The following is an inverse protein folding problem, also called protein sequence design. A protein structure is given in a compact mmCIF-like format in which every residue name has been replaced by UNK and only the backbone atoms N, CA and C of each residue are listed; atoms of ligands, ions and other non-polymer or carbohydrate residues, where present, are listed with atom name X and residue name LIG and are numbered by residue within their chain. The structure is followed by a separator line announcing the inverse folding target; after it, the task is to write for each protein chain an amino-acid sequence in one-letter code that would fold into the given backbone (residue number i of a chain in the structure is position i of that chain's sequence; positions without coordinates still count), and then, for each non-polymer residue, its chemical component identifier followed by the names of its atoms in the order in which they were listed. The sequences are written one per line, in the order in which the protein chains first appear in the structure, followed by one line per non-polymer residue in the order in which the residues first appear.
data_IF_204824101359
#
_entry.id   IF_204824101359
#
_cell.length_a   1.000
_cell.length_b   1.000
_cell.length_c   1.000
_cell.angle_alpha   90.00
_cell.angle_beta   90.00
_cell.angle_gamma   90.00
#
_symmetry.space_group_name_H-M   'P 1'
#
loop_
_entity.id
_entity.type
_entity.pdbx_description
1 polymer ?
#
# COMPACT_ATOMS: atom_id res chain seq x y z
N UNK A 1 7.39 30.38 2.93
CA UNK A 1 7.06 28.72 2.65
C UNK A 1 6.49 27.81 3.54
N UNK A 2 5.39 27.20 3.68
CA UNK A 2 5.28 26.39 4.59
C UNK A 2 6.45 25.10 4.96
N UNK A 3 7.07 24.71 6.24
CA UNK A 3 7.86 23.48 6.24
C UNK A 3 6.95 22.12 6.67
N UNK A 4 7.27 21.21 6.19
CA UNK A 4 6.63 20.20 6.48
C UNK A 4 7.50 18.23 6.59
N UNK A 5 7.51 18.05 7.14
CA UNK A 5 8.44 16.51 7.52
C UNK A 5 6.95 15.72 7.41
N UNK A 6 8.18 14.64 6.53
CA UNK A 6 7.23 13.61 6.46
C UNK A 6 8.61 12.29 6.79
N UNK A 7 8.00 11.12 7.63
CA UNK A 7 8.54 10.29 8.53
C UNK A 7 8.82 9.09 7.56
N UNK A 8 9.36 8.59 7.44
CA UNK A 8 9.89 7.32 6.68
C UNK A 8 9.93 7.22 4.96
N UNK A 9 10.90 6.83 4.57
CA UNK A 9 11.61 6.83 3.27
C UNK A 9 10.79 5.62 2.40
N UNK A 10 9.56 4.99 3.04
CA UNK A 10 9.35 3.75 1.86
C UNK A 10 8.31 4.24 0.72
N UNK A 11 7.46 3.67 0.25
CA UNK A 11 6.48 4.36 -1.42
C UNK A 11 5.63 5.33 -0.70
N UNK A 12 4.61 5.64 0.70
CA UNK A 12 3.81 6.18 1.17
C UNK A 12 4.74 7.45 1.20
N UNK A 13 5.85 7.66 1.93
CA UNK A 13 6.15 8.56 2.40
C UNK A 13 6.78 9.29 1.37
N UNK A 14 7.54 8.85 0.59
CA UNK A 14 8.39 9.43 -0.66
C UNK A 14 6.92 10.26 -1.66
N UNK A 15 6.37 9.05 -1.54
CA UNK A 15 4.70 9.76 -2.59
C UNK A 15 3.88 10.99 -2.22
N UNK A 16 4.28 11.59 -0.74
CA UNK A 16 3.40 12.11 0.14
C UNK A 16 4.66 13.56 0.06
N UNK A 17 6.07 13.01 0.16
CA UNK A 17 7.10 14.26 0.17
C UNK A 17 6.91 14.56 -1.17
N UNK A 18 7.09 13.96 -2.54
CA UNK A 18 7.06 14.43 -3.78
C UNK A 18 6.07 15.49 -3.80
N UNK A 19 4.52 15.22 -3.66
CA UNK A 19 3.81 15.40 -3.81
C UNK A 19 3.52 16.50 -3.03
N UNK A 20 3.64 16.82 -1.76
CA UNK A 20 4.06 18.14 -1.29
C UNK A 20 4.99 18.82 -2.00
N UNK A 21 6.02 18.47 -2.37
CA UNK A 21 7.30 19.73 -2.76
C UNK A 21 6.73 20.00 -4.23
N UNK A 22 6.10 19.35 -5.15
CA UNK A 22 5.03 19.75 -6.50
C UNK A 22 4.53 20.91 -6.04
N UNK A 23 3.47 21.15 -4.85
CA UNK A 23 2.96 22.01 -4.65
C UNK A 23 3.61 22.98 -3.70
N UNK A 24 4.95 23.27 -3.36
CA UNK A 24 5.99 24.08 -2.97
C UNK A 24 5.66 24.34 -1.55
N UNK A 25 5.74 23.29 -0.78
CA UNK A 25 6.19 23.19 0.24
C UNK A 25 7.77 23.06 0.35
N UNK A 26 7.95 23.10 1.55
CA UNK A 26 9.65 23.09 1.95
C UNK A 26 9.39 21.72 2.57
N UNK A 27 9.89 20.41 2.10
CA UNK A 27 9.38 19.32 2.46
C UNK A 27 10.85 18.58 3.20
N UNK A 28 10.85 18.27 4.10
CA UNK A 28 12.54 17.19 4.55
C UNK A 28 11.50 15.73 5.20
N UNK A 29 12.21 14.69 4.27
CA UNK A 29 11.68 13.32 4.38
C UNK A 29 12.82 12.85 5.77
N UNK A 30 12.27 12.00 6.30
CA UNK A 30 13.12 11.55 7.59
C UNK A 30 13.18 9.97 7.26
N UNK A 31 14.27 9.37 7.18
CA UNK A 31 14.39 7.91 6.72
C UNK A 31 16.02 7.38 7.84
N UNK A 32 15.01 6.49 8.43
CA UNK A 32 16.22 5.59 9.50
C UNK A 32 17.37 4.62 8.57
N UNK A 33 17.02 4.39 7.23
CA UNK A 33 17.72 3.52 6.67
C UNK A 33 18.70 4.83 5.73
N UNK A 34 20.11 3.98 4.77
CA UNK A 34 20.99 5.00 4.37
C UNK A 34 20.42 5.20 2.80
N UNK A 35 19.48 4.66 2.02
CA UNK A 35 18.83 5.51 1.64
C UNK A 35 16.94 5.03 1.49
N UNK A 36 16.45 5.59 0.62
CA UNK A 36 14.91 5.33 0.56
C UNK A 36 14.29 3.42 0.06
N UNK A 37 13.19 3.49 0.58
CA UNK A 37 12.43 1.71 0.23
C UNK A 37 13.29 0.81 0.47
N UNK A 38 14.28 0.89 1.85
CA UNK A 38 15.12 -0.27 2.30
C UNK A 38 14.02 -1.28 3.17
N UNK A 39 12.88 -1.00 3.46
CA UNK A 39 11.98 -1.78 4.04
C UNK A 39 10.81 -2.65 3.47
N UNK A 40 9.53 -2.50 3.84
CA UNK A 40 8.90 -3.53 2.96
C UNK A 40 8.73 -3.10 1.62
N UNK A 41 8.92 -1.82 0.98
CA UNK A 41 9.13 -1.78 -0.18
C UNK A 41 10.43 -2.00 -1.10
N UNK A 42 11.37 -2.66 -0.31
CA UNK A 42 12.53 -3.16 -1.16
C UNK A 42 12.45 -4.30 -1.60
N UNK A 43 11.37 -5.46 -0.96
CA UNK A 43 10.86 -6.63 -1.15
C UNK A 43 9.27 -6.53 -1.24
N UNK A 44 8.31 -6.69 -2.31
CA UNK A 44 7.29 -7.37 -2.07
C UNK A 44 6.88 -7.75 -3.75
N UNK A 45 5.25 -7.73 -3.61
CA UNK A 45 4.77 -8.82 -5.05
C UNK A 45 4.81 -7.99 -6.14
N UNK A 46 5.61 -6.36 -6.19
CA UNK A 46 6.03 -5.48 -7.34
C UNK A 46 4.06 -5.42 -7.91
N UNK A 47 2.93 -5.72 -7.71
CA UNK A 47 1.89 -5.75 -8.12
C UNK A 47 1.01 -4.39 -7.70
N UNK A 48 0.55 -3.71 -9.18
CA UNK A 48 -0.12 -2.51 -9.32
C UNK A 48 -1.21 -3.12 -9.52
N UNK A 49 -2.23 -3.50 -8.25
CA UNK A 49 -3.22 -4.14 -8.26
C UNK A 49 -4.23 -3.46 -7.36
N UNK A 50 -5.57 -2.92 -8.22
CA UNK A 50 -6.87 -2.06 -8.08
C UNK A 50 -7.43 -3.42 -7.61
N UNK A 51 -7.60 -5.11 -8.43
CA UNK A 51 -8.44 -5.65 -8.28
C UNK A 51 -7.90 -6.30 -6.93
N UNK A 52 -7.17 -6.01 -5.56
CA UNK A 52 -7.01 -6.81 -4.62
C UNK A 52 -7.22 -6.02 -3.35
N UNK A 53 -8.14 -4.53 -3.94
CA UNK A 53 -8.64 -3.44 -2.98
C UNK A 53 -9.85 -4.22 -1.91
N UNK A 54 -9.97 -5.48 -2.22
CA UNK A 54 -11.00 -5.51 -0.58
C UNK A 54 -10.72 -5.42 0.39
N UNK A 55 -11.51 -4.91 1.14
CA UNK A 55 -11.17 -4.36 2.91
C UNK A 55 -11.61 -5.93 3.36
N UNK A 56 -10.52 -6.32 4.41
CA UNK A 56 -10.87 -7.23 5.13
C UNK A 56 -11.77 -6.80 6.46
N UNK A 57 -11.72 -6.00 6.73
CA UNK A 57 -13.73 -5.93 7.44
C UNK A 57 -14.83 -6.73 6.90
N UNK A 58 -14.65 -7.79 7.01
CA UNK A 58 -15.56 -8.74 6.80
C UNK A 58 -15.88 -9.96 7.62
N UNK A 59 -17.20 -10.32 8.24
CA UNK A 59 -17.51 -11.20 9.06
C UNK A 59 -16.69 -12.68 9.37
N UNK A 60 -16.26 -12.98 7.66
CA UNK A 60 -16.02 -14.17 7.95
C UNK A 60 -14.22 -14.72 8.16
N UNK A 61 -13.72 -12.98 8.42
CA UNK A 61 -12.07 -12.89 8.87
C UNK A 61 -11.79 -13.28 10.17
N UNK A 62 -12.77 -12.99 10.86
CA UNK A 62 -13.26 -13.25 12.74
C UNK A 62 -13.32 -14.52 13.07
N UNK A 63 -14.13 -15.13 12.14
CA UNK A 63 -13.72 -16.70 12.35
C UNK A 63 -12.74 -17.64 11.76
N UNK A 64 -12.01 -17.05 10.68
CA UNK A 64 -10.47 -17.37 10.08
C UNK A 64 -9.57 -17.15 11.19
N UNK A 65 -9.65 -16.00 11.75
CA UNK A 65 -8.93 -15.43 12.45
C UNK A 65 -8.47 -16.29 13.91
N UNK A 66 -9.81 -16.38 14.35
CA UNK A 66 -10.02 -17.69 15.77
C UNK A 66 -9.44 -18.80 15.22
N UNK A 67 -9.50 -19.04 13.74
CA UNK A 67 -8.92 -20.60 13.37
C UNK A 67 -7.47 -20.47 13.66
N UNK A 68 -6.81 -19.37 12.82
CA UNK A 68 -5.75 -19.69 12.98
C UNK A 68 -4.74 -19.07 13.86
N UNK A 69 -5.39 -18.52 14.56
CA UNK A 69 -5.10 -18.48 16.58
C UNK A 69 -4.46 -19.88 17.00
N UNK A 70 -5.32 -20.90 16.29
CA UNK A 70 -4.98 -22.32 17.05
C UNK A 70 -4.04 -22.82 16.51
N UNK A 71 -3.55 -22.37 15.30
CA UNK A 71 -2.28 -23.12 14.74
C UNK A 71 -0.60 -22.33 14.36
N UNK A 72 0.29 -23.01 14.64
CA UNK A 72 1.39 -22.37 14.40
C UNK A 72 1.98 -21.87 13.56
N UNK A 73 1.22 -22.38 12.62
CA UNK A 73 1.92 -22.20 10.86
C UNK A 73 1.19 -20.94 10.16
N UNK A 74 -0.04 -20.49 10.77
CA UNK A 74 -0.99 -20.00 10.55
C UNK A 74 -0.40 -18.16 10.40
N UNK A 75 -0.98 -17.17 9.11
CA UNK A 75 -0.58 -16.01 8.60
C UNK A 75 -0.57 -14.95 9.84
N UNK A 76 -1.57 -15.40 10.88
CA UNK A 76 -2.29 -14.26 11.60
C UNK A 76 -1.49 -14.95 12.88
N UNK A 77 -0.62 -14.25 14.16
CA UNK A 77 -0.26 -14.19 14.94
C UNK A 77 -0.86 -13.18 15.75
N UNK A 78 -1.58 -13.13 16.79
CA UNK A 78 -2.18 -12.10 18.14
C UNK A 78 -1.47 -12.73 19.14
N UNK A 79 -0.72 -11.30 19.88
CA UNK A 79 -0.45 -11.55 21.69
C UNK A 79 -1.65 -11.90 22.11
N UNK A 80 -1.52 -12.73 22.93
CA UNK A 80 -2.98 -12.97 24.00
C UNK A 80 -2.81 -11.98 25.04
N UNK A 81 -1.73 -11.15 25.69
CA UNK A 81 -1.51 -10.20 26.37
C UNK A 81 -2.91 -9.14 26.34
N UNK A 82 -3.67 -8.90 26.81
CA UNK A 82 -4.79 -7.64 26.64
C UNK A 82 -4.21 -6.24 26.73
N UNK A 83 -4.46 -5.45 25.86
CA UNK A 83 -4.43 -4.02 25.81
C UNK A 83 -5.20 -3.19 25.65
N UNK A 84 -5.60 -2.32 25.80
CA UNK A 84 -6.48 -0.99 25.64
C UNK A 84 -6.77 -0.94 24.49
N UNK A 85 -5.22 -0.76 23.31
CA UNK A 85 -5.10 -0.40 21.90
C UNK A 85 -5.43 -1.31 21.10
N UNK A 86 -5.08 -2.74 21.86
CA UNK A 86 -6.26 -4.03 21.21
C UNK A 86 -7.10 -4.27 21.27
N UNK A 87 -7.57 -3.64 22.24
CA UNK A 87 -9.12 -4.23 22.37
C UNK A 87 -10.14 -3.26 21.21
N UNK A 88 -9.73 -2.04 21.34
CA UNK A 88 -10.10 -1.05 21.14
C UNK A 88 -10.15 -1.29 19.76
N UNK A 89 -9.16 -1.17 18.86
CA UNK A 89 -8.84 -1.81 17.26
C UNK A 89 -9.91 -2.70 17.16
N UNK A 90 -9.95 -3.91 17.98
CA UNK A 90 -11.13 -5.21 17.62
C UNK A 90 -12.25 -4.18 17.69
N UNK A 91 -12.87 -3.87 18.83
CA UNK A 91 -14.08 -3.50 18.56
C UNK A 91 -14.38 -2.42 17.17
N UNK A 92 -13.35 -1.56 17.07
CA UNK A 92 -13.20 -0.55 15.53
C UNK A 92 -13.50 -1.48 14.54
N UNK A 93 -12.83 -2.41 14.41
CA UNK A 93 -12.24 -3.24 13.31
C UNK A 93 -14.11 -4.32 13.29
N UNK A 94 -14.85 -4.26 14.21
CA UNK A 94 -16.26 -5.31 14.28
C UNK A 94 -16.72 -4.14 13.81
N UNK A 95 -17.07 -3.24 14.27
CA UNK A 95 -18.17 -1.96 14.07
C UNK A 95 -17.86 -1.10 12.80
N UNK A 96 -16.79 -1.39 12.15
CA UNK A 96 -16.78 -1.42 10.51
C UNK A 96 -17.00 -2.62 9.67
N UNK A 97 -17.66 -3.96 10.33
CA UNK A 97 -18.07 -4.80 9.24
C UNK A 97 -19.16 -4.70 8.71
N UNK A 98 -20.85 -3.72 9.04
CA UNK A 98 -21.13 -3.46 8.26
C UNK A 98 -21.00 -2.48 6.44
N UNK A 99 -19.65 -1.86 7.55
CA UNK A 99 -19.71 -1.07 5.49
C UNK A 99 -18.64 -1.67 4.79
N UNK A 100 -18.56 -2.86 4.89
CA UNK A 100 -17.58 -3.51 4.18
C UNK A 100 -18.21 -3.18 2.78
N UNK A 101 -19.01 -3.19 2.02
CA UNK A 101 -19.34 -3.31 0.59
C UNK A 101 -19.01 -1.58 0.42
N UNK A 102 -19.14 -0.51 1.14
CA UNK A 102 -19.11 0.53 0.96
C UNK A 102 -17.02 0.73 0.89
N UNK A 103 -16.57 0.38 1.42
CA UNK A 103 -15.60 0.42 1.92
C UNK A 103 -14.60 0.40 0.68
N UNK A 104 -14.60 -1.40 0.16
CA UNK A 104 -14.30 -2.29 -1.01
C UNK A 104 -14.56 -1.06 -1.99
N UNK A 105 -15.62 -0.69 -2.21
CA UNK A 105 -16.27 0.20 -3.36
C UNK A 105 -15.06 1.60 -3.47
N UNK A 106 -14.78 2.40 -2.00
CA UNK A 106 -13.73 3.53 -1.59
C UNK A 106 -12.77 2.97 -1.73
N UNK A 107 -12.62 1.93 -1.48
CA UNK A 107 -11.18 1.72 -1.57
C UNK A 107 -10.84 1.15 -2.97
N UNK A 108 -11.24 0.29 -3.95
CA UNK A 108 -11.29 0.43 -5.62
C UNK A 108 -10.52 1.53 -5.86
N UNK A 109 -12.04 2.57 -5.67
CA UNK A 109 -11.58 3.83 -6.31
C UNK A 109 -10.48 4.89 -5.98
N UNK A 110 -10.07 4.57 -4.82
CA UNK A 110 -8.98 5.20 -4.27
C UNK A 110 -7.31 4.51 -5.14
N UNK A 111 -7.27 3.20 -4.84
CA UNK A 111 -6.45 2.24 -5.90
C UNK A 111 -6.40 2.43 -7.24
N UNK A 112 -7.37 2.94 -7.92
CA UNK A 112 -7.48 3.38 -9.41
C UNK A 112 -6.51 4.59 -9.40
N UNK A 113 -7.39 6.19 -8.63
CA UNK A 113 -6.40 6.98 -8.85
C UNK A 113 -5.07 6.82 -8.19
N UNK A 114 -4.58 6.22 -7.33
CA UNK A 114 -3.40 5.93 -6.82
C UNK A 114 -2.42 5.58 -8.02
N UNK A 115 -3.22 4.72 -8.88
CA UNK A 115 -2.27 3.81 -10.08
C UNK A 115 -1.91 4.73 -10.81
N UNK A 116 -2.98 5.67 -11.42
CA UNK A 116 -3.01 6.93 -12.16
C UNK A 116 -1.99 7.77 -12.02
N UNK A 117 -1.95 8.19 -10.94
CA UNK A 117 -1.18 9.19 -10.46
C UNK A 117 0.35 8.25 -10.29
N UNK A 118 0.69 6.90 -9.67
CA UNK A 118 2.13 6.33 -9.83
C UNK A 118 2.53 6.48 -11.80
N UNK A 119 2.09 6.66 -12.57
CA UNK A 119 2.21 6.03 -13.85
C UNK A 119 2.64 7.48 -14.27
N UNK A 120 1.85 8.59 -14.12
CA UNK A 120 1.69 10.23 -14.33
C UNK A 120 3.55 10.55 -13.80
N UNK A 121 3.34 10.32 -12.85
CA UNK A 121 4.79 10.61 -12.39
C UNK A 121 6.09 10.01 -12.30
N UNK A 122 5.95 8.29 -12.48
CA UNK A 122 6.85 7.70 -13.63
C UNK A 122 7.24 8.26 -14.75
N UNK A 123 6.55 8.70 -15.59
CA UNK A 123 6.64 8.96 -16.69
C UNK A 123 7.17 10.19 -16.85
N UNK A 124 6.71 11.38 -15.83
CA UNK A 124 6.94 12.84 -15.72
C UNK A 124 8.28 13.37 -15.57
N UNK A 125 8.85 11.97 -14.75
CA UNK A 125 9.84 12.23 -13.77
C UNK A 125 10.73 11.02 -15.03
N UNK A 126 10.83 10.61 -15.59
CA UNK A 126 11.67 9.28 -16.15
C UNK A 126 12.13 8.29 -15.82
N UNK A 127 10.98 8.14 -14.23
CA UNK A 127 11.70 6.52 -13.45
C UNK A 127 11.20 5.18 -14.54
N UNK A 128 12.05 4.67 -14.42
CA UNK A 128 12.26 3.52 -15.24
C UNK A 128 12.03 2.45 -13.84
N UNK A 129 11.05 1.69 -14.03
CA UNK A 129 10.70 0.57 -12.62
C UNK A 129 10.34 -0.47 -12.99
N UNK A 130 10.66 -1.10 -14.53
CA UNK A 130 10.43 -2.14 -14.92
C UNK A 130 8.54 -2.65 -15.04
N UNK A 131 8.17 -1.70 -15.14
CA UNK A 131 6.59 -1.92 -15.33
C UNK A 131 6.17 -2.75 -16.78
N UNK A 132 5.11 -3.72 -16.00
CA UNK A 132 4.75 -4.43 -17.40
C UNK A 132 2.97 -4.50 -17.33
N UNK A 133 2.75 -3.70 -18.09
CA UNK A 133 0.95 -2.99 -18.70
C UNK A 133 0.37 -4.80 -18.99
N UNK A 134 0.50 -6.04 -18.21
CA UNK A 134 -0.25 -7.02 -19.02
C UNK A 134 -0.79 -7.92 -18.17
N UNK A 135 -2.17 -6.49 -17.28
CA UNK A 135 -3.05 -7.34 -16.48
C UNK A 135 -2.41 -8.41 -15.44
N UNK A 136 -3.37 -8.74 -14.23
CA UNK A 136 -3.10 -9.45 -13.04
C UNK A 136 -3.95 -11.30 -13.45
N UNK A 137 -4.07 -12.13 -13.56
CA UNK A 137 -4.70 -12.96 -13.35
C UNK A 137 -4.93 -13.90 -12.04
N UNK A 138 -5.97 -13.47 -11.30
CA UNK A 138 -6.36 -14.40 -10.18
C UNK A 138 -6.81 -15.48 -10.40
N UNK A 139 -6.40 -16.93 -9.71
CA UNK A 139 -6.89 -18.27 -9.96
C UNK A 139 -7.17 -18.71 -8.82
N UNK A 140 -8.26 -19.30 -9.16
CA UNK A 140 -9.34 -20.30 -8.11
C UNK A 140 -9.17 -21.72 -8.02
N UNK A 141 -9.37 -22.45 -7.12
CA UNK A 141 -9.10 -24.20 -7.07
C UNK A 141 -10.30 -24.44 -6.86
N UNK A 142 -11.51 -24.07 -6.22
CA UNK A 142 -12.75 -24.52 -5.52
C UNK A 142 -13.77 -23.31 -6.56
N UNK A 143 -15.04 -23.87 -6.28
CA UNK A 143 -16.20 -22.95 -6.85
C UNK A 143 -16.48 -21.80 -5.76
N UNK A 144 -16.61 -22.10 -4.53
CA UNK A 144 -17.11 -21.20 -3.58
C UNK A 144 -15.47 -20.13 -3.55
N UNK A 145 -14.58 -20.31 -3.43
CA UNK A 145 -13.51 -19.52 -3.58
C UNK A 145 -14.30 -18.27 -4.90
N UNK A 146 -13.80 -19.30 -6.16
CA UNK A 146 -14.46 -18.22 -7.77
C UNK A 146 -15.68 -17.56 -7.30
N UNK A 147 -16.70 -18.04 -6.57
CA UNK A 147 -18.11 -17.78 -6.81
C UNK A 147 -17.95 -16.41 -5.53
N UNK A 148 -17.26 -16.23 -4.46
CA UNK A 148 -16.71 -15.12 -3.97
C UNK A 148 -16.52 -14.22 -4.59
N UNK A 149 -15.38 -14.18 -5.33
CA UNK A 149 -14.54 -13.20 -6.29
C UNK A 149 -15.33 -12.84 -7.19
N UNK A 150 -16.41 -13.38 -7.50
CA UNK A 150 -17.60 -12.91 -8.26
C UNK A 150 -18.36 -11.82 -7.68
N UNK A 151 -18.78 -12.05 -6.56
CA UNK A 151 -18.80 -11.15 -5.46
C UNK A 151 -19.10 -9.83 -5.40
N UNK A 152 -17.16 -9.86 -5.11
CA UNK A 152 -15.76 -9.22 -4.97
C UNK A 152 -16.23 -8.06 -6.06
N UNK A 153 -16.19 -9.43 -7.56
CA UNK A 153 -15.64 -8.32 -8.62
C UNK A 153 -16.98 -7.45 -9.09
N UNK A 154 -18.41 -7.95 -8.50
CA UNK A 154 -19.12 -6.43 -8.58
C UNK A 154 -18.99 -5.28 -7.94
N UNK A 155 -18.09 -5.69 -6.16
CA UNK A 155 -18.15 -3.93 -5.61
C UNK A 155 -17.10 -3.11 -6.55
N UNK A 156 -15.99 -4.45 -7.69
CA UNK A 156 -14.82 -3.44 -7.83
C UNK A 156 -15.68 -2.86 -9.47
N UNK A 157 -16.53 -3.76 -9.76
CA UNK A 157 -17.26 -2.79 -10.67
C UNK A 157 -17.93 -1.63 -10.70
N UNK A 158 -18.59 -1.78 -9.39
CA UNK A 158 -19.05 -0.54 -8.40
C UNK A 158 -18.33 0.98 -8.02
N UNK A 159 -16.87 0.41 -8.02
CA UNK A 159 -15.80 0.96 -7.74
C UNK A 159 -14.81 1.81 -8.91
N UNK A 160 -15.67 0.95 -10.40
CA UNK A 160 -14.90 1.64 -11.98
C UNK A 160 -13.66 0.92 -12.11
N UNK A 161 -13.82 -0.50 -11.13
CA UNK A 161 -12.79 -1.64 -12.17
C UNK A 161 -13.18 -2.94 -12.77
N UNK A 162 -13.17 -3.19 -14.03
CA UNK A 162 -13.84 -4.38 -14.42
C UNK A 162 -12.61 -5.77 -14.51
N UNK A 163 -13.30 -6.95 -13.83
CA UNK A 163 -12.24 -7.75 -13.66
C UNK A 163 -13.50 -9.26 -14.72
N UNK A 164 -12.84 -9.61 -15.46
CA UNK A 164 -13.73 -10.79 -16.47
C UNK A 164 -13.49 -11.87 -15.67
N UNK A 165 -14.56 -12.79 -15.77
CA UNK A 165 -14.22 -14.21 -15.37
C UNK A 165 -13.41 -14.97 -16.38
N UNK A 166 -12.30 -16.00 -16.15
CA UNK A 166 -11.88 -16.66 -17.23
C UNK A 166 -12.02 -18.13 -17.33
N UNK A 167 -12.15 -19.10 -17.60
CA UNK A 167 -12.03 -20.18 -18.02
C UNK A 167 -10.75 -20.95 -17.50
N UNK A 168 -10.29 -22.13 -17.38
CA UNK A 168 -9.55 -22.48 -17.42
C UNK A 168 -8.19 -23.00 -18.59
N UNK A 169 -8.50 -22.66 -19.65
CA UNK A 169 -8.54 -22.65 -20.59
C UNK A 169 -7.86 -21.53 -21.57
N UNK A 170 -8.57 -20.29 -21.42
CA UNK A 170 -8.33 -18.98 -21.21
C UNK A 170 -6.98 -18.67 -20.37
N UNK A 171 -7.26 -19.19 -19.28
CA UNK A 171 -5.95 -19.18 -18.14
C UNK A 171 -5.15 -19.39 -18.66
N UNK A 172 -5.01 -20.59 -19.14
CA UNK A 172 -3.77 -21.40 -19.69
C UNK A 172 -3.25 -20.45 -21.06
N UNK A 173 -4.01 -19.75 -21.89
CA UNK A 173 -3.68 -18.62 -22.98
C UNK A 173 -3.26 -17.50 -22.02
N UNK A 174 -3.64 -16.97 -21.41
CA UNK A 174 -2.64 -15.72 -20.38
C UNK A 174 -1.55 -15.94 -19.88
N UNK A 175 -1.67 -17.34 -19.34
CA UNK A 175 -0.33 -17.90 -18.54
C UNK A 175 -0.27 -19.34 -18.77
N UNK A 176 0.76 -19.46 -20.17
CA UNK A 176 1.12 -20.76 -20.69
C UNK A 176 2.26 -21.50 -19.73
N UNK A 177 2.54 -20.97 -18.70
CA UNK A 177 3.35 -22.05 -17.55
C UNK A 177 2.54 -22.58 -16.78
N UNK A 178 0.86 -21.58 -16.67
CA UNK A 178 0.32 -22.29 -15.41
C UNK A 178 -0.12 -24.07 -15.58
N UNK A 179 0.13 -24.21 -14.33
CA UNK A 179 0.15 -25.94 -14.27
C UNK A 179 -0.66 -26.47 -13.11
N UNK A 180 -1.50 -27.34 -13.16
CA UNK A 180 -2.60 -28.20 -12.40
C UNK A 180 -3.52 -27.87 -12.63
N UNK A 181 -4.81 -28.19 -11.43
CA UNK A 181 -6.29 -28.30 -12.23
C UNK A 181 -7.30 -26.61 -11.05
N UNK A 182 -7.73 -26.45 -11.99
CA UNK A 182 -7.97 -24.44 -11.42
C UNK A 182 -9.74 -24.77 -11.85
N UNK A 183 -10.38 -24.58 -11.11
CA UNK A 183 -11.67 -23.93 -11.24
C UNK A 183 -12.15 -22.76 -12.20
N UNK A 184 -11.33 -21.96 -12.19
CA UNK A 184 -11.94 -20.61 -12.59
C UNK A 184 -10.75 -19.42 -12.49
N UNK A 185 -10.60 -18.20 -13.12
CA UNK A 185 -10.08 -17.32 -12.63
C UNK A 185 -10.86 -16.30 -12.90
N UNK A 186 -10.49 -14.59 -12.34
CA UNK A 186 -10.73 -13.63 -12.79
C UNK A 186 -9.42 -12.90 -13.49
N UNK A 187 -9.87 -11.98 -14.63
CA UNK A 187 -8.71 -11.29 -14.82
C UNK A 187 -8.79 -10.04 -15.26
N UNK A 188 -7.54 -8.71 -14.88
CA UNK A 188 -7.86 -7.23 -14.39
C UNK A 188 -6.81 -7.12 -15.60
N UNK A 189 -7.18 -6.64 -17.03
CA UNK A 189 -6.50 -6.26 -17.74
C UNK A 189 -5.80 -4.87 -17.52
N UNK A 190 -6.30 -3.89 -16.81
CA UNK A 190 -5.94 -2.66 -16.54
C UNK A 190 -4.90 -2.40 -15.41
N UNK A 191 -4.59 -3.89 -14.47
CA UNK A 191 -3.78 -3.82 -13.71
C UNK A 191 -2.35 -4.22 -14.65
N UNK A 192 -1.56 -4.03 -13.34
CA UNK A 192 0.07 -4.14 -14.10
C UNK A 192 1.15 -4.90 -12.60
N UNK A 193 2.57 -5.27 -13.17
CA UNK A 193 3.09 -5.37 -12.23
C UNK A 193 4.71 -4.42 -12.45
N UNK A 194 5.44 -4.06 -11.38
CA UNK A 194 6.54 -3.04 -11.57
C UNK A 194 7.47 -3.21 -10.38
N UNK A 195 8.55 -2.86 -10.61
CA UNK A 195 9.49 -3.00 -9.22
C UNK A 195 9.36 -1.56 -8.37
N UNK A 196 8.68 -1.76 -6.93
CA UNK A 196 8.20 -0.93 -6.19
C UNK A 196 9.68 -0.39 -5.50
N UNK A 197 10.55 -1.03 -5.53
CA UNK A 197 12.09 -0.49 -4.93
C UNK A 197 12.78 0.36 -6.12
N UNK A 198 12.51 0.02 -7.33
CA UNK A 198 12.82 1.04 -8.05
C UNK A 198 12.64 2.50 -8.62
N UNK A 199 10.95 2.35 -8.62
CA UNK A 199 10.22 3.70 -8.13
C UNK A 199 10.25 4.56 -7.31
N UNK A 200 10.37 3.76 -6.19
CA UNK A 200 10.14 4.43 -4.73
C UNK A 200 11.44 5.49 -4.69
N UNK A 201 12.79 4.62 -4.93
CA UNK A 201 14.05 5.22 -4.75
C UNK A 201 14.40 6.43 -6.51
N UNK A 202 13.85 6.30 -7.22
CA UNK A 202 13.57 6.81 -8.60
C UNK A 202 12.95 8.17 -8.28
N UNK A 203 11.17 7.87 -7.25
CA UNK A 203 10.86 9.29 -7.31
C UNK A 203 11.23 9.99 -5.94
N UNK A 204 12.34 8.98 -5.20
CA UNK A 204 13.00 10.34 -3.88
C UNK A 204 14.52 11.17 -4.57
N UNK A 205 14.64 10.82 -5.78
CA UNK A 205 15.89 11.20 -6.49
C UNK A 205 14.88 12.55 -7.15
N UNK A 206 13.79 12.07 -7.68
CA UNK A 206 12.76 13.70 -8.35
C UNK A 206 12.64 14.32 -7.40
N UNK A 207 12.21 14.06 -6.12
CA UNK A 207 11.72 15.05 -4.60
C UNK A 207 12.77 15.85 -4.42
N UNK A 208 14.35 15.36 -4.35
CA UNK A 208 15.60 16.05 -4.19
C UNK A 208 15.83 17.41 -5.56
N UNK A 209 15.21 17.01 -6.95
CA UNK A 209 15.45 17.83 -7.84
C UNK A 209 14.10 19.19 -8.10
N UNK A 210 13.15 18.52 -7.11
CA UNK A 210 11.90 19.62 -6.99
C UNK A 210 12.08 20.68 -5.51
N UNK A 211 13.90 20.33 -4.99
CA UNK A 211 13.74 21.50 -3.74
C UNK A 211 13.59 20.59 -2.78
N UNK A 212 13.31 19.13 -2.66
CA UNK A 212 13.10 18.71 -1.19
C UNK A 212 14.42 17.87 -1.09
N UNK A 213 14.56 17.52 0.58
CA UNK A 213 15.45 17.59 1.69
C UNK A 213 15.31 15.85 1.68
N UNK A 214 16.11 15.23 1.27
CA UNK A 214 16.14 13.23 2.04
C UNK A 214 17.15 14.07 3.82
N UNK A 215 16.75 13.45 4.83
CA UNK A 215 17.64 12.73 5.72
C UNK A 215 17.75 11.40 5.82
N UNK A 216 18.41 10.61 5.04
CA UNK A 216 18.85 9.43 5.67
C UNK A 216 19.54 9.16 6.78
N UNK A 217 19.68 8.02 7.35
CA UNK A 217 20.47 7.31 8.57
C UNK A 217 19.48 8.20 9.72
N UNK A 218 18.30 8.80 9.66
CA UNK A 218 17.77 10.12 10.19
C UNK A 218 16.57 8.66 11.67
N UNK A 219 16.82 8.62 12.15
CA UNK A 219 16.17 7.65 13.15
C UNK A 219 15.28 8.25 13.76
N UNK A 220 14.03 9.08 13.78
CA UNK A 220 12.96 9.48 14.16
C UNK A 220 12.58 8.80 15.57
N UNK A 221 12.86 9.35 16.57
CA UNK A 221 12.58 8.72 18.10
C UNK A 221 11.27 9.62 19.22
N UNK A 222 10.68 10.42 18.17
CA UNK A 222 9.72 11.21 18.78
C UNK A 222 8.99 12.13 18.07
N UNK A 223 7.35 12.14 17.53
CA UNK A 223 7.06 13.32 17.26
C UNK A 223 5.99 14.13 18.20
N UNK A 224 5.85 15.58 18.31
CA UNK A 224 4.56 15.87 18.62
C UNK A 224 3.61 17.12 17.92
N UNK A 225 2.57 17.18 17.99
CA UNK A 225 1.96 18.32 17.45
C UNK A 225 0.91 18.75 18.36
N UNK A 226 0.95 20.28 18.32
CA UNK A 226 0.31 21.40 18.60
C UNK A 226 -0.87 22.46 17.31
N UNK A 227 -1.17 23.44 17.96
CA UNK A 227 -1.69 24.16 17.19
C UNK A 227 -0.53 24.98 16.47
N UNK A 228 0.45 25.51 17.21
CA UNK A 228 1.80 26.02 16.95
C UNK A 228 2.42 25.06 15.42
N UNK A 229 2.40 24.22 15.22
CA UNK A 229 3.13 23.19 14.22
C UNK A 229 3.44 21.38 14.82
N UNK A 230 4.32 21.21 14.14
CA UNK A 230 4.84 19.54 14.76
C UNK A 230 6.32 20.14 15.22
N UNK A 231 6.49 18.78 16.09
CA UNK A 231 8.25 18.84 16.35
C UNK A 231 8.70 17.29 16.15
N UNK A 232 9.76 17.15 15.22
CA UNK A 232 10.49 15.89 15.31
C UNK A 232 11.86 15.48 16.12
N UNK A 233 11.89 15.10 16.78
CA UNK A 233 12.93 14.45 17.62
C UNK A 233 13.75 12.98 16.69
N UNK A 234 14.91 13.03 16.36
CA UNK A 234 15.38 12.18 15.94
C UNK A 234 16.80 11.96 15.98
N UNK A 235 17.63 10.89 15.86
CA UNK A 235 19.22 10.67 15.86
C UNK A 235 19.68 10.87 14.52
N UNK A 236 20.73 11.42 14.09
CA UNK A 236 21.50 11.11 13.18
C UNK A 236 23.19 11.19 13.24
N UNK A 237 23.77 10.15 12.67
CA UNK A 237 25.39 9.72 12.73
C UNK A 237 25.96 10.34 14.40
N UNK A 238 24.56 9.11 15.25
CA UNK A 238 25.04 9.74 16.83
C UNK A 238 24.36 11.04 17.38
N UNK A 239 24.14 11.83 16.77
CA UNK A 239 23.49 13.19 17.39
C UNK A 239 22.13 13.16 17.41
N UNK A 240 21.74 13.64 18.74
CA UNK A 240 20.12 13.76 18.58
C UNK A 240 20.08 15.18 18.51
N UNK A 241 19.01 15.26 17.63
CA UNK A 241 18.73 16.58 16.94
C UNK A 241 16.58 16.88 17.34
N UNK A 242 16.68 18.23 17.41
CA UNK A 242 15.14 18.34 17.42
C UNK A 242 14.74 19.55 16.34
N UNK A 243 13.67 19.26 15.17
CA UNK A 243 13.27 20.46 14.55
C UNK A 243 12.03 20.21 14.51
N UNK A 244 11.69 21.74 14.15
CA UNK A 244 10.06 22.38 14.29
C UNK A 244 9.70 22.48 12.33
N UNK A 245 8.49 22.32 12.04
CA UNK A 245 8.29 22.26 11.07
C UNK A 245 6.26 22.49 11.48
N UNK A 246 5.84 23.49 10.08
CA UNK A 246 4.68 23.63 10.47
C UNK A 246 3.83 22.33 10.00
N UNK A 247 4.02 21.69 10.05
CA UNK A 247 2.79 20.34 10.03
C UNK A 247 3.65 19.03 9.83
N UNK A 248 3.56 17.90 9.39
CA UNK A 248 4.19 16.69 9.63
C UNK A 248 3.06 15.28 8.52
N UNK A 249 3.64 14.64 8.29
CA UNK A 249 3.01 13.85 7.98
C UNK A 249 3.75 12.11 8.49
N UNK A 250 3.08 11.26 9.14
CA UNK A 250 3.92 10.30 9.77
C UNK A 250 3.00 9.03 9.16
#
# INVERSE_FOLDING_TARGET
MKSIAVIGGGITGVTSAYALARRGFSVTLFEQHRYAAMDTSFANGGQLSASNAEVWTHGSTIIKGLKWMLRGDAPLLVNPRPTWHKLSWFAEFIAHIPKYRENTIATARMAIAARQHLFAWAEAEGVEFDLKKQGILHIYRDRKGFDHAGEVSRLLAAGGLERRAVTPEEMRQIEPTLAGDFFGGYFTESDSTGDIHKFTTGLAAAFERHGGRCLFGALVKGVASNSGGATVDFECDGVTERRHFDAMVV
#
